data_IF_847579876842
#
_entry.id   IF_847579876842
#
_cell.length_a   1.000
_cell.length_b   1.000
_cell.length_c   1.000
_cell.angle_alpha   90.00
_cell.angle_beta   90.00
_cell.angle_gamma   90.00
#
_symmetry.space_group_name_H-M   'P 1'
#
loop_
_entity.id
_entity.type
_entity.pdbx_description
1 polymer ?
#
# COMPACT_ATOMS: atom_id res chain seq x y z
N UNK A 1 13.46 -3.23 5.30
CA UNK A 1 12.66 -3.28 4.31
C UNK A 1 11.66 -4.13 4.11
N UNK A 2 10.02 -4.20 4.24
CA UNK A 2 8.88 -4.56 3.65
C UNK A 2 9.76 -5.65 2.37
N UNK A 3 9.26 -6.88 2.80
CA UNK A 3 9.57 -7.27 1.20
C UNK A 3 8.38 -7.28 -0.08
N UNK A 4 9.04 -7.14 -1.09
CA UNK A 4 8.20 -7.05 -2.54
C UNK A 4 7.15 -7.76 -2.45
N UNK A 5 6.17 -7.16 -2.06
CA UNK A 5 5.07 -8.61 -2.39
C UNK A 5 4.15 -7.84 -3.48
N UNK A 6 4.26 -7.29 -4.01
CA UNK A 6 3.10 -6.68 -4.59
C UNK A 6 3.35 -6.01 -6.43
N UNK A 7 4.44 -5.74 -7.04
CA UNK A 7 4.85 -5.51 -8.39
C UNK A 7 4.51 -6.55 -9.15
N UNK A 8 4.22 -7.74 -8.91
CA UNK A 8 3.40 -9.16 -10.08
C UNK A 8 2.27 -8.86 -9.70
N UNK A 9 1.29 -8.10 -8.85
CA UNK A 9 -0.10 -7.60 -8.51
C UNK A 9 -0.41 -6.89 -9.93
N UNK A 10 0.33 -5.96 -9.66
CA UNK A 10 0.50 -4.70 -10.30
C UNK A 10 0.23 -5.06 -12.20
N UNK A 11 1.55 -5.72 -12.15
CA UNK A 11 1.38 -6.15 -13.75
C UNK A 11 0.79 -7.39 -14.22
N UNK A 12 -0.07 -8.18 -13.65
CA UNK A 12 -1.15 -9.28 -13.72
C UNK A 12 -1.62 -8.83 -15.34
N UNK A 13 -1.79 -9.86 -15.82
CA UNK A 13 -2.66 -9.78 -17.48
C UNK A 13 -4.12 -9.52 -16.82
N UNK A 14 -4.23 -10.45 -15.59
CA UNK A 14 -5.69 -10.01 -14.72
C UNK A 14 -5.96 -8.50 -14.66
N UNK A 15 -5.47 -7.91 -14.23
CA UNK A 15 -5.13 -6.65 -13.61
C UNK A 15 -5.15 -5.42 -14.64
N UNK A 16 -4.55 -5.78 -15.73
CA UNK A 16 -4.13 -4.81 -16.87
C UNK A 16 -5.87 -4.89 -17.76
N UNK A 17 -6.22 -6.37 -17.89
CA UNK A 17 -7.76 -6.51 -18.30
C UNK A 17 -8.39 -5.88 -17.74
N UNK A 18 -8.70 -5.42 -16.28
CA UNK A 18 -9.75 -5.05 -15.67
C UNK A 18 -9.56 -3.42 -15.98
N UNK A 19 -8.63 -2.78 -15.91
CA UNK A 19 -8.14 -1.82 -16.32
C UNK A 19 -8.14 -1.19 -17.12
N UNK A 20 -8.11 -1.75 -18.17
CA UNK A 20 -8.97 -1.66 -19.75
C UNK A 20 -9.93 -1.60 -19.96
N UNK A 21 -10.99 -2.59 -19.27
CA UNK A 21 -12.49 -2.72 -19.20
C UNK A 21 -13.05 -1.06 -18.26
N UNK A 22 -12.42 -0.82 -17.53
CA UNK A 22 -12.79 0.70 -16.80
C UNK A 22 -12.32 1.80 -17.31
N UNK A 23 -11.28 1.09 -18.57
CA UNK A 23 -11.07 2.72 -19.58
C UNK A 23 -9.96 3.31 -18.82
N UNK A 24 -8.89 2.65 -17.83
CA UNK A 24 -8.08 3.05 -17.30
C UNK A 24 -6.58 2.66 -18.00
N UNK A 25 -6.02 3.97 -18.29
CA UNK A 25 -4.48 3.63 -18.66
C UNK A 25 -3.82 3.21 -17.48
N UNK A 26 -3.06 2.21 -17.36
CA UNK A 26 -1.87 1.53 -16.55
C UNK A 26 -0.48 2.52 -16.88
N UNK A 27 -0.28 3.21 -15.67
CA UNK A 27 1.04 3.45 -15.46
C UNK A 27 1.81 2.64 -14.35
N UNK A 28 2.86 2.49 -14.42
CA UNK A 28 3.82 1.53 -13.33
C UNK A 28 5.00 2.17 -13.54
N UNK A 29 5.82 2.83 -12.29
CA UNK A 29 6.89 2.87 -12.32
C UNK A 29 8.33 2.44 -12.95
N UNK A 30 9.10 2.92 -13.07
CA UNK A 30 10.39 2.11 -13.75
C UNK A 30 11.24 0.98 -12.61
N UNK A 31 11.88 0.02 -12.68
CA UNK A 31 12.26 -0.60 -11.81
C UNK A 31 13.70 -0.23 -11.11
N UNK A 32 13.72 0.43 -10.39
CA UNK A 32 14.51 1.18 -9.21
C UNK A 32 14.23 2.60 -9.08
N UNK A 33 12.89 3.20 -9.68
CA UNK A 33 12.79 4.77 -9.23
C UNK A 33 11.82 4.79 -8.27
N UNK A 34 12.18 4.87 -7.09
CA UNK A 34 11.41 5.07 -5.70
C UNK A 34 10.34 6.22 -5.81
N UNK A 35 10.71 7.34 -6.94
CA UNK A 35 10.04 8.40 -6.51
C UNK A 35 8.26 8.13 -6.62
N UNK A 36 8.25 7.04 -7.72
CA UNK A 36 6.35 7.12 -8.42
C UNK A 36 6.02 6.45 -7.06
N UNK A 37 6.30 5.83 -6.02
CA UNK A 37 5.74 5.38 -4.87
C UNK A 37 5.82 5.99 -3.95
N UNK A 38 6.76 7.20 -3.47
CA UNK A 38 7.41 7.70 -2.24
C UNK A 38 5.91 9.11 -1.55
N UNK A 39 5.11 9.18 -2.05
CA UNK A 39 4.05 9.69 -1.89
C UNK A 39 3.23 9.01 -1.11
N UNK A 40 2.75 7.46 -1.34
CA UNK A 40 2.09 6.42 -1.03
C UNK A 40 2.88 5.99 0.19
N UNK A 41 4.01 6.21 0.03
CA UNK A 41 4.74 4.96 1.47
C UNK A 41 5.07 6.41 2.29
N UNK A 42 4.95 7.45 1.80
CA UNK A 42 5.06 8.59 3.17
C UNK A 42 3.40 8.18 3.97
N UNK A 43 2.43 8.49 2.69
CA UNK A 43 1.18 8.26 3.70
C UNK A 43 0.86 6.94 4.50
N UNK A 44 1.58 5.66 3.96
CA UNK A 44 1.45 4.68 4.70
C UNK A 44 2.16 4.99 6.02
N UNK A 45 3.10 5.61 5.90
CA UNK A 45 4.05 5.74 7.31
C UNK A 45 4.12 6.66 7.98
N UNK A 46 3.14 7.65 7.75
CA UNK A 46 2.41 8.77 8.90
C UNK A 46 0.83 7.72 9.29
N UNK A 47 0.31 6.92 8.39
CA UNK A 47 -0.97 6.38 8.86
C UNK A 47 -0.44 5.26 10.30
N UNK A 48 0.84 4.59 9.94
CA UNK A 48 1.27 3.41 10.78
C UNK A 48 2.24 3.96 11.68
N UNK A 49 2.74 5.39 11.68
CA UNK A 49 2.94 6.30 12.97
C UNK A 49 1.62 6.84 14.21
N UNK A 50 0.78 6.91 13.69
CA UNK A 50 -0.34 7.56 13.80
C UNK A 50 -1.28 6.18 14.90
N UNK A 51 -1.48 4.85 14.43
CA UNK A 51 -1.87 3.59 14.69
C UNK A 51 -1.10 3.42 15.90
N UNK A 52 0.37 2.91 15.34
CA UNK A 52 0.81 2.61 16.06
C UNK A 52 1.99 2.60 17.50
N UNK A 53 1.95 4.49 17.13
CA UNK A 53 2.75 4.93 18.47
C UNK A 53 2.29 5.59 19.35
N UNK A 54 1.28 6.14 18.83
CA UNK A 54 0.19 7.47 18.73
C UNK A 54 -0.34 7.10 19.85
N UNK A 55 -1.58 6.01 19.67
CA UNK A 55 -2.07 5.31 19.56
C UNK A 55 -2.27 4.42 20.12
N UNK A 56 -1.12 3.62 20.45
CA UNK A 56 -0.54 2.34 20.84
C UNK A 56 -0.56 2.69 23.12
N UNK A 57 0.41 1.70 23.65
CA UNK A 57 0.78 0.82 22.96
C UNK A 57 -0.48 -0.56 23.26
N UNK A 58 -0.29 -1.07 21.93
CA UNK A 58 -1.29 -2.58 21.98
C UNK A 58 -0.91 -3.84 22.54
N UNK A 59 -2.05 -4.63 23.08
CA UNK A 59 -1.85 -5.76 23.60
C UNK A 59 -1.99 -7.04 22.71
N UNK A 60 -2.85 -6.84 21.92
CA UNK A 60 -3.18 -8.04 20.51
C UNK A 60 -2.99 -6.88 19.40
N UNK A 61 -3.26 -7.67 18.12
CA UNK A 61 -2.92 -7.72 16.76
C UNK A 61 -4.38 -7.03 15.99
N UNK A 62 -5.42 -8.01 17.04
CA UNK A 62 -6.95 -7.13 16.85
C UNK A 62 -7.03 -6.29 16.67
N UNK A 63 -6.56 -5.93 18.02
CA UNK A 63 -6.95 -4.30 18.54
C UNK A 63 -6.38 -3.12 17.65
N UNK A 64 -5.71 -3.65 17.00
CA UNK A 64 -4.73 -2.98 16.28
C UNK A 64 -5.58 -2.73 14.49
N UNK A 65 -5.96 -3.68 14.30
CA UNK A 65 -6.98 -3.84 13.41
C UNK A 65 -8.16 -3.37 13.37
N UNK A 66 -8.69 -3.42 14.78
CA UNK A 66 -10.05 -2.88 14.86
C UNK A 66 -10.23 -1.26 14.91
N UNK A 67 -8.48 -0.33 15.66
CA UNK A 67 -8.07 0.27 15.49
C UNK A 67 -7.66 1.27 14.02
N UNK A 68 -7.64 0.45 12.69
CA UNK A 68 -7.74 0.45 11.53
C UNK A 68 -9.28 0.48 11.00
N UNK A 69 -9.88 0.36 11.16
CA UNK A 69 -11.36 0.39 11.12
C UNK A 69 -12.37 1.37 11.11
N UNK A 70 -11.75 2.13 12.77
CA UNK A 70 -12.20 3.45 12.81
C UNK A 70 -12.06 4.49 12.34
#
# INVERSE_FOLDING_TARGET
MQRWVELTQYVSIRYSERLAEAGIEPSVGSTGDSYDNALAETINGLYKAEIIHRRGPWKTREAVELATLE
#
